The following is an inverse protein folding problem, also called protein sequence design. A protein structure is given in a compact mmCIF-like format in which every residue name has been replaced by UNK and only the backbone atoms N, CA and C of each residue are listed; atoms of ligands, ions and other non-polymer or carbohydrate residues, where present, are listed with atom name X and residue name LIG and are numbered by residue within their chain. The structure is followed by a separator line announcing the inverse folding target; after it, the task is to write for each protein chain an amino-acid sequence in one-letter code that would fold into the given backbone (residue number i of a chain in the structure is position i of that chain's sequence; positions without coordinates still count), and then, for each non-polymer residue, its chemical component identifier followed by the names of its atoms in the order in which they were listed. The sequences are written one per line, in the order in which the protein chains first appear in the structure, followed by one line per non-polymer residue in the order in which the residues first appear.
data_IF_261086786015
#
_entry.id   IF_261086786015
#
_cell.length_a   1.000
_cell.length_b   1.000
_cell.length_c   1.000
_cell.angle_alpha   90.00
_cell.angle_beta   90.00
_cell.angle_gamma   90.00
#
_symmetry.space_group_name_H-M   'P 1'
#
loop_
_entity.id
_entity.type
_entity.pdbx_description
1 polymer ?
#
# COMPACT_ATOMS: atom_id res chain seq x y z
N UNK A 1 -8.62 8.34 17.09
CA UNK A 1 -7.71 9.86 16.76
C UNK A 1 -6.53 9.32 17.88
N UNK A 2 -5.27 9.59 17.66
CA UNK A 2 -4.16 9.46 19.00
C UNK A 2 -4.12 10.85 18.98
N UNK A 3 -4.64 11.58 20.41
CA UNK A 3 -4.97 12.95 21.01
C UNK A 3 -3.83 12.99 21.89
N UNK A 4 -2.75 13.94 21.20
CA UNK A 4 -1.41 14.68 22.34
C UNK A 4 -2.52 15.19 23.51
N UNK A 5 -1.81 14.48 24.69
CA UNK A 5 -3.04 15.29 25.85
C UNK A 5 -2.04 16.58 25.69
N UNK A 6 -1.03 16.97 26.05
CA UNK A 6 -0.33 18.31 26.07
C UNK A 6 -1.09 19.31 25.17
N UNK A 7 -1.76 19.18 24.09
CA UNK A 7 -2.34 20.20 23.92
C UNK A 7 -4.45 20.09 24.09
N UNK A 8 -4.53 19.26 25.00
CA UNK A 8 -5.61 19.67 25.05
C UNK A 8 -6.37 21.02 25.74
N UNK A 9 -5.96 21.97 26.42
CA UNK A 9 -6.09 22.75 26.65
C UNK A 9 -6.07 24.02 26.07
N UNK A 10 -5.77 23.68 24.79
CA UNK A 10 -5.73 24.93 23.52
C UNK A 10 -6.82 24.84 22.82
N UNK A 11 -8.00 25.34 23.10
CA UNK A 11 -8.95 25.48 22.34
C UNK A 11 -8.92 26.10 20.80
N UNK A 12 -7.78 27.05 20.91
CA UNK A 12 -7.85 27.64 19.47
C UNK A 12 -7.32 26.74 18.75
N UNK A 13 -6.11 25.75 18.73
CA UNK A 13 -5.62 24.78 18.35
C UNK A 13 -7.34 23.68 17.93
N UNK A 14 -7.53 23.33 19.15
CA UNK A 14 -8.78 21.66 19.13
C UNK A 14 -9.54 22.41 18.22
N UNK A 15 -9.97 23.76 18.01
CA UNK A 15 -11.32 24.22 17.34
C UNK A 15 -10.68 24.51 15.58
N UNK A 16 -9.43 24.75 15.35
CA UNK A 16 -8.63 24.92 14.02
C UNK A 16 -8.77 23.49 13.23
N UNK A 17 -8.03 21.95 14.15
CA UNK A 17 -8.19 21.09 13.91
C UNK A 17 -9.71 20.33 13.37
N UNK A 18 -10.45 20.62 14.22
CA UNK A 18 -11.91 20.35 14.40
C UNK A 18 -12.17 21.12 12.76
N UNK A 19 -12.36 22.53 13.05
CA UNK A 19 -12.70 22.93 11.39
C UNK A 19 -11.63 22.34 10.20
N UNK A 20 -10.48 21.98 9.94
CA UNK A 20 -10.25 21.21 9.65
C UNK A 20 -10.64 19.85 8.57
N UNK A 21 -10.59 18.74 10.15
CA UNK A 21 -11.42 18.32 9.79
C UNK A 21 -13.08 17.49 9.25
N UNK A 22 -13.10 19.19 9.88
CA UNK A 22 -14.80 18.31 8.99
C UNK A 22 -14.96 19.26 7.69
N UNK A 23 -14.58 20.44 7.64
CA UNK A 23 -14.90 21.05 6.67
C UNK A 23 -14.14 20.59 5.06
N UNK A 24 -12.83 20.11 5.53
CA UNK A 24 -11.89 19.95 4.77
C UNK A 24 -12.05 18.55 4.01
N UNK A 25 -11.37 17.77 5.60
CA UNK A 25 -11.30 16.06 4.97
C UNK A 25 -12.49 15.51 4.70
N UNK A 26 -13.64 15.64 5.45
CA UNK A 26 -14.87 14.82 5.89
C UNK A 26 -15.74 15.11 4.14
N UNK A 27 -15.27 16.60 4.10
CA UNK A 27 -16.24 17.30 3.06
C UNK A 27 -15.43 16.61 1.39
N UNK A 28 -14.25 16.68 1.64
CA UNK A 28 -13.63 15.67 0.66
C UNK A 28 -14.02 14.39 0.48
N UNK A 29 -14.23 13.73 1.10
CA UNK A 29 -14.73 12.19 1.54
C UNK A 29 -15.93 12.17 1.25
N UNK A 30 -17.27 12.89 1.57
CA UNK A 30 -18.52 13.06 1.50
C UNK A 30 -18.32 12.94 -0.43
N UNK A 31 -17.58 14.27 -0.74
CA UNK A 31 -18.07 15.10 -2.92
C UNK A 31 -17.10 13.59 -3.43
N UNK A 32 -16.02 12.81 -2.46
CA UNK A 32 -15.81 11.76 -3.52
C UNK A 32 -17.27 10.22 -3.42
N UNK A 33 -17.66 9.99 -2.20
CA UNK A 33 -18.24 9.20 -2.19
C UNK A 33 -19.99 9.60 -2.92
N UNK A 34 -20.42 10.98 -2.87
CA UNK A 34 -21.73 11.28 -3.36
C UNK A 34 -21.55 11.10 -5.17
N UNK A 35 -20.04 11.22 -5.70
CA UNK A 35 -19.71 11.13 -7.02
C UNK A 35 -20.22 9.50 -7.24
N UNK A 36 -19.51 8.58 -6.59
CA UNK A 36 -19.07 7.25 -6.66
C UNK A 36 -19.27 6.45 -4.97
N UNK A 37 -20.28 5.84 -4.98
CA UNK A 37 -20.31 4.83 -3.93
C UNK A 37 -18.94 3.43 -3.84
N UNK A 38 -18.63 3.89 -2.65
CA UNK A 38 -17.00 3.43 -2.44
C UNK A 38 -16.24 3.59 -2.87
N UNK A 39 -15.81 4.80 -3.39
CA UNK A 39 -14.37 5.11 -4.11
C UNK A 39 -13.56 5.27 -2.88
N UNK A 40 -13.97 5.88 -1.71
CA UNK A 40 -12.85 5.79 -0.66
C UNK A 40 -12.16 5.23 -0.35
N UNK A 41 -13.18 3.65 -0.41
CA UNK A 41 -12.06 2.19 -0.17
C UNK A 41 -11.66 1.79 -1.35
N UNK A 42 -11.74 1.91 -2.28
CA UNK A 42 -10.93 1.70 -3.88
C UNK A 42 -9.70 2.61 -3.68
N UNK A 43 -9.66 3.74 -3.31
CA UNK A 43 -8.54 4.73 -3.47
C UNK A 43 -7.61 3.96 -2.36
N UNK A 44 -7.85 3.92 -1.00
CA UNK A 44 -6.95 2.82 -0.07
C UNK A 44 -6.44 1.75 -0.49
N UNK A 45 -7.35 1.20 -1.20
CA UNK A 45 -7.06 -0.34 -1.87
C UNK A 45 -5.80 -0.54 -2.87
N UNK A 46 -6.24 0.73 -3.84
CA UNK A 46 -4.73 1.64 -4.83
C UNK A 46 -3.30 1.65 -3.70
N UNK A 47 -3.94 3.11 -2.65
CA UNK A 47 -2.42 3.28 -2.07
C UNK A 47 -2.12 2.26 -1.50
N UNK A 48 -2.42 1.23 -0.47
CA UNK A 48 -1.83 0.07 -0.44
C UNK A 48 -0.77 -0.85 -1.20
N UNK A 49 -1.75 -0.97 -2.45
CA UNK A 49 -1.41 -1.95 -3.86
C UNK A 49 0.24 -1.01 -3.89
N UNK A 50 0.08 0.32 -4.37
CA UNK A 50 1.11 1.34 -5.30
C UNK A 50 2.69 1.02 -3.97
N UNK A 51 2.27 1.00 -2.22
CA UNK A 51 3.02 1.13 -1.56
C UNK A 51 3.80 0.20 -1.58
N UNK A 52 3.18 -1.45 -1.73
CA UNK A 52 3.55 -2.43 -1.41
C UNK A 52 4.78 -2.86 -2.72
N UNK A 53 3.71 -2.12 -4.29
CA UNK A 53 5.04 -1.82 -5.66
C UNK A 53 5.83 -1.37 -5.27
N UNK A 54 5.89 -0.37 -5.16
CA UNK A 54 7.16 0.93 -4.89
C UNK A 54 7.84 0.12 -3.55
N UNK A 55 7.90 -0.11 -2.40
CA UNK A 55 8.51 -1.17 -1.56
C UNK A 55 9.49 -2.28 -2.36
N UNK A 56 8.50 -2.85 -3.20
CA UNK A 56 9.23 -4.15 -4.11
C UNK A 56 10.14 -3.58 -5.08
N UNK A 57 10.05 -2.39 -5.77
CA UNK A 57 10.89 -2.01 -6.29
C UNK A 57 12.23 -1.46 -6.03
N UNK A 58 11.84 -0.05 -4.79
CA UNK A 58 13.08 -0.28 -4.72
C UNK A 58 14.04 -1.14 -3.07
N UNK A 59 14.09 -2.59 -3.17
CA UNK A 59 14.51 -3.67 -2.58
C UNK A 59 14.51 -4.43 -3.56
N UNK A 60 14.73 -4.14 -4.94
CA UNK A 60 14.85 -4.73 -5.68
C UNK A 60 14.16 -6.48 -5.93
N UNK A 61 13.49 -6.41 -6.07
CA UNK A 61 12.44 -7.81 -5.89
C UNK A 61 12.43 -8.51 -7.17
N UNK A 62 12.05 -9.90 -7.32
CA UNK A 62 12.32 -10.47 -8.48
C UNK A 62 11.04 -10.11 -8.93
N UNK A 63 11.20 -10.17 -10.53
CA UNK A 63 10.18 -9.36 -11.25
C UNK A 63 8.69 -10.16 -11.47
N UNK A 64 8.56 -11.72 -10.97
CA UNK A 64 7.46 -12.56 -10.74
C UNK A 64 7.16 -11.86 -9.77
N UNK A 65 7.71 -11.33 -8.47
CA UNK A 65 7.06 -11.10 -7.35
C UNK A 65 5.93 -9.43 -7.24
N UNK A 66 7.11 -8.51 -8.31
CA UNK A 66 6.17 -7.55 -8.88
C UNK A 66 5.00 -7.31 -9.44
N UNK A 67 5.16 -8.28 -10.67
CA UNK A 67 3.81 -8.94 -11.58
C UNK A 67 2.76 -8.78 -10.32
N UNK A 68 2.84 -10.00 -9.31
CA UNK A 68 1.65 -9.97 -8.38
C UNK A 68 1.33 -8.91 -7.21
N UNK A 69 2.66 -7.88 -7.12
CA UNK A 69 2.21 -6.72 -6.40
C UNK A 69 1.68 -5.75 -6.63
N UNK A 70 1.67 -5.75 -8.81
CA UNK A 70 1.06 -4.64 -9.53
C UNK A 70 -0.12 -4.73 -9.51
N UNK A 71 -1.06 -5.83 -9.47
CA UNK A 71 -2.25 -6.02 -9.76
C UNK A 71 -3.17 -5.63 -8.63
N UNK A 72 -4.08 -4.90 -8.67
CA UNK A 72 -4.94 -4.34 -7.41
C UNK A 72 -5.89 -5.71 -7.38
N UNK A 73 -6.77 -6.62 -7.93
CA UNK A 73 -6.73 -7.75 -7.25
C UNK A 73 -6.43 -8.62 -6.94
N UNK A 74 -4.80 -8.75 -6.41
CA UNK A 74 -4.41 -9.53 -5.78
C UNK A 74 -3.93 -9.02 -4.88
N UNK A 75 -4.60 -7.84 -4.07
CA UNK A 75 -4.74 -7.40 -2.92
C UNK A 75 -6.20 -7.64 -2.46
N UNK A 76 -6.30 -7.89 -0.89
CA UNK A 76 -7.73 -7.98 -0.31
C UNK A 76 -8.33 -6.83 0.32
N UNK A 77 -9.53 -6.68 0.39
CA UNK A 77 -10.23 -5.71 0.57
C UNK A 77 -10.33 -5.67 2.38
N UNK A 78 -9.46 -5.08 2.64
CA UNK A 78 -9.54 -4.85 4.26
C UNK A 78 -10.14 -3.96 4.77
N UNK A 79 -10.86 -4.00 6.07
CA UNK A 79 -11.76 -4.19 6.53
C UNK A 79 -10.87 -2.91 8.13
N UNK A 80 -10.70 -1.57 8.38
CA UNK A 80 -10.90 -1.23 9.58
C UNK A 80 -11.85 -1.55 10.69
N UNK A 81 -11.18 -1.81 11.78
CA UNK A 81 -11.90 -2.39 13.03
C UNK A 81 -11.74 -1.13 14.29
N UNK A 82 -12.32 -0.34 14.30
CA UNK A 82 -12.12 0.55 15.42
C UNK A 82 -11.84 0.24 16.89
N UNK A 83 -12.66 -0.94 17.35
CA UNK A 83 -12.45 -1.83 18.38
C UNK A 83 -11.06 -2.30 18.96
N UNK A 84 -10.58 -2.56 17.69
CA UNK A 84 -9.28 -3.42 17.77
C UNK A 84 -7.68 -2.09 17.36
N UNK A 85 -8.16 -1.02 16.58
CA UNK A 85 -7.27 0.03 16.40
C UNK A 85 -6.34 -0.81 15.17
N UNK A 86 -7.16 -1.84 14.61
CA UNK A 86 -5.53 -2.54 13.68
C UNK A 86 -7.16 -2.91 11.84
N UNK A 87 -6.16 -2.37 10.22
CA UNK A 87 -7.15 -3.27 9.74
C UNK A 87 -7.19 -5.11 10.10
N UNK A 88 -8.45 -5.08 9.51
CA UNK A 88 -8.55 -7.64 9.93
C UNK A 88 -8.79 -7.55 8.12
N UNK A 89 -6.94 -8.08 7.86
CA UNK A 89 -6.93 -8.81 6.29
C UNK A 89 -7.94 -9.74 6.48
N UNK A 90 -9.05 -9.68 5.37
CA UNK A 90 -9.38 -10.45 4.65
C UNK A 90 -9.22 -11.68 3.61
N UNK A 91 -9.16 -12.86 3.46
CA UNK A 91 -8.89 -13.82 2.85
C UNK A 91 -9.52 -13.73 1.50
N UNK A 92 -8.93 -13.43 0.55
CA UNK A 92 -9.40 -13.58 -1.27
C UNK A 92 -9.91 -15.44 -0.91
N UNK A 93 -11.12 -15.27 -1.49
CA UNK A 93 -11.67 -17.24 -1.40
C UNK A 93 -10.91 -17.77 -2.90
N UNK A 94 -10.32 -17.11 -3.83
CA UNK A 94 -9.85 -17.87 -4.63
C UNK A 94 -7.63 -18.19 -4.46
N UNK A 95 -7.52 -17.12 -3.64
CA UNK A 95 -6.06 -17.01 -3.13
C UNK A 95 -5.35 -18.66 -2.46
N UNK A 96 -4.50 -18.68 -2.60
CA UNK A 96 -3.62 -20.03 -2.27
C UNK A 96 -3.47 -19.72 -0.72
N UNK A 97 -3.45 -20.72 0.66
CA UNK A 97 -2.86 -19.82 1.79
C UNK A 97 -0.91 -19.20 1.51
N UNK A 98 -0.17 -19.67 0.04
CA UNK A 98 0.86 -19.77 0.09
C UNK A 98 0.71 -17.86 -0.46
N UNK A 99 -0.30 -17.65 -1.40
CA UNK A 99 -0.39 -16.13 -1.43
C UNK A 99 -0.90 -15.55 -0.83
N UNK A 100 -1.48 -15.60 0.46
CA UNK A 100 -1.95 -15.37 1.38
C UNK A 100 -0.77 -14.66 2.62
N UNK A 101 0.28 -16.03 2.64
CA UNK A 101 1.45 -15.85 3.58
C UNK A 101 2.66 -14.55 2.93
N UNK A 102 2.76 -14.87 1.47
CA UNK A 102 3.31 -14.06 0.64
C UNK A 102 2.70 -12.69 0.81
N UNK A 103 1.77 -11.73 1.14
CA UNK A 103 1.30 -10.94 1.06
C UNK A 103 2.29 -10.63 2.72
N UNK A 104 1.65 -11.45 3.45
CA UNK A 104 1.96 -11.09 4.89
C UNK A 104 3.17 -10.49 5.27
N UNK A 105 4.29 -11.52 4.46
CA UNK A 105 5.28 -11.05 4.68
C UNK A 105 5.66 -10.09 4.00
N UNK A 106 5.46 -9.92 2.83
CA UNK A 106 5.97 -8.09 2.26
C UNK A 106 5.86 -7.25 3.39
N UNK A 107 4.23 -7.04 3.88
CA UNK A 107 3.64 -6.52 5.01
C UNK A 107 4.62 -6.26 5.83
N UNK A 108 5.28 -7.60 6.63
CA UNK A 108 6.49 -7.09 7.42
C UNK A 108 7.46 -6.55 7.36
N UNK A 109 7.99 -6.91 5.98
CA UNK A 109 8.75 -6.73 5.66
C UNK A 109 9.06 -5.01 5.90
N UNK A 110 7.75 -4.62 5.03
CA UNK A 110 7.84 -3.14 5.04
C UNK A 110 7.84 -2.21 6.45
N UNK A 111 7.25 -2.95 7.62
CA UNK A 111 7.00 -2.39 8.61
C UNK A 111 8.66 -2.57 9.16
N UNK A 112 9.45 -3.25 9.00
CA UNK A 112 10.53 -3.37 9.53
C UNK A 112 11.43 -2.31 9.06
N UNK A 113 11.33 -2.38 7.71
CA UNK A 113 12.26 -1.52 6.96
C UNK A 113 11.90 -0.17 7.22
N UNK A 114 10.59 0.58 7.84
CA UNK A 114 10.38 1.74 8.22
C UNK A 114 10.73 1.97 9.32
N UNK A 115 10.40 0.76 10.30
CA UNK A 115 11.51 1.07 11.77
C UNK A 115 12.58 1.56 11.90
N UNK A 116 13.41 0.51 10.87
CA UNK A 116 15.27 0.99 10.48
C UNK A 116 14.93 2.48 10.03
N UNK A 117 14.33 2.67 9.14
CA UNK A 117 14.70 4.10 8.53
C UNK A 117 14.20 5.21 9.21
N UNK A 118 13.38 4.77 10.38
CA UNK A 118 13.23 5.53 11.92
C UNK A 118 11.56 6.69 11.26
N UNK A 119 11.24 5.85 10.73
CA UNK A 119 9.83 6.81 9.75
C UNK A 119 8.59 6.92 11.09
N UNK A 120 8.11 7.58 11.19
CA UNK A 120 6.95 7.66 11.57
C UNK A 120 5.82 6.97 11.28
N UNK A 121 5.40 5.72 10.98
CA UNK A 121 4.82 4.68 10.30
C UNK A 121 3.16 5.07 10.38
N UNK A 122 2.69 5.59 9.19
CA UNK A 122 1.50 6.23 9.13
C UNK A 122 0.62 4.80 8.70
N UNK A 123 1.47 4.05 8.14
CA UNK A 123 0.95 2.87 7.93
C UNK A 123 0.32 2.14 8.92
N UNK A 124 -1.15 1.81 8.87
CA UNK A 124 -1.76 1.23 9.93
C UNK A 124 -1.82 -0.59 9.93
N UNK A 125 -1.29 -0.97 11.84
CA UNK A 125 -1.01 -2.53 11.51
C UNK A 125 -2.45 -3.13 11.21
N UNK A 126 -2.35 -4.10 10.42
CA UNK A 126 -2.83 -5.05 9.96
C UNK A 126 -2.87 -6.34 10.64
N UNK A 127 -3.66 -6.88 11.10
CA UNK A 127 -4.09 -8.31 11.66
C UNK A 127 -4.48 -9.28 10.92
N UNK A 128 -4.02 -10.37 10.95
CA UNK A 128 -4.62 -11.71 9.93
C UNK A 128 -5.19 -12.26 11.17
N UNK A 129 -6.57 -12.54 11.37
CA UNK A 129 -7.11 -13.26 12.22
C UNK A 129 -6.90 -14.92 12.27
N UNK A 130 -6.57 -15.51 13.36
CA UNK A 130 -6.60 -16.89 13.24
C UNK A 130 -7.31 -17.28 12.38
N UNK A 131 -8.79 -17.18 12.12
CA UNK A 131 -10.02 -18.00 11.43
C UNK A 131 -9.95 -16.80 10.17
N UNK A 132 -9.52 -17.36 8.75
CA UNK A 132 -9.76 -16.25 7.70
C UNK A 132 -11.37 -15.79 7.95
N UNK A 133 -11.22 -14.69 7.57
CA UNK A 133 -12.49 -13.98 7.42
C UNK A 133 -12.70 -13.98 6.06
N UNK A 134 -14.07 -13.98 5.30
CA UNK A 134 -13.83 -14.21 3.64
C UNK A 134 -13.92 -12.56 3.09
N UNK A 135 -13.36 -12.10 1.99
CA UNK A 135 -13.41 -11.25 1.49
C UNK A 135 -14.68 -11.02 0.75
N UNK A 136 -15.36 -9.81 0.45
CA UNK A 136 -16.15 -9.61 -0.49
C UNK A 136 -15.92 -9.70 -1.65
N UNK A 137 -14.78 -9.67 -2.45
CA UNK A 137 -14.04 -9.43 -3.39
C UNK A 137 -14.68 -10.84 -4.08
N UNK A 138 -15.35 -10.71 -5.21
CA UNK A 138 -15.67 -11.99 -5.69
C UNK A 138 -14.64 -12.19 -7.63
N UNK A 139 -13.83 -11.28 -7.84
CA UNK A 139 -13.22 -11.46 -9.11
C UNK A 139 -11.38 -11.72 -8.29
N UNK A 140 -11.31 -13.30 -9.55
CA UNK A 140 -10.14 -13.57 -9.19
C UNK A 140 -9.52 -12.47 -10.75
N UNK A 141 -7.78 -12.03 -10.30
CA UNK A 141 -7.05 -11.67 -11.18
C UNK A 141 -6.46 -12.23 -12.35
N UNK A 142 -6.57 -12.15 -13.72
CA UNK A 142 -6.24 -12.29 -15.11
C UNK A 142 -4.72 -12.89 -14.84
N UNK A 143 -4.62 -14.31 -16.23
CA UNK A 143 -3.43 -14.43 -16.44
C UNK A 143 -2.13 -14.76 -15.28
N UNK A 144 -2.69 -15.01 -14.06
CA UNK A 144 -2.05 -15.25 -12.19
C UNK A 144 -1.36 -16.16 -12.27
N UNK A 145 -0.34 -16.50 -11.86
CA UNK A 145 0.64 -17.80 -11.64
C UNK A 145 -0.02 -18.54 -11.11
N UNK A 146 -0.35 -20.36 -11.56
CA UNK A 146 -0.81 -21.23 -10.45
C UNK A 146 -1.00 -21.03 -9.13
N UNK A 147 0.27 -21.00 -8.26
CA UNK A 147 0.15 -21.13 -7.06
C UNK A 147 -0.35 -20.29 -6.70
N UNK A 148 -0.53 -19.33 -7.30
CA UNK A 148 -1.45 -18.21 -6.59
C UNK A 148 -2.98 -18.41 -6.33
N UNK A 149 -3.21 -19.40 -7.20
CA UNK A 149 -5.11 -19.79 -6.62
C UNK A 149 -4.78 -20.69 -6.02
N UNK A 150 -5.74 -21.14 -5.22
CA UNK A 150 -6.47 -22.13 -4.54
C UNK A 150 -6.69 -23.24 -4.98
N UNK A 151 -6.04 -24.82 -4.88
CA UNK A 151 -6.55 -25.83 -5.20
C UNK A 151 -7.61 -25.84 -5.82
N UNK A 152 -8.48 -26.46 -4.51
CA UNK A 152 -9.71 -26.39 -4.36
C UNK A 152 -10.24 -25.36 -5.09
N UNK A 153 -10.31 -24.05 -5.28
CA UNK A 153 -10.65 -23.20 -6.45
C UNK A 153 -10.86 -23.44 -7.37
N UNK A 154 -9.70 -23.05 -8.38
CA UNK A 154 -8.99 -24.28 -9.49
C UNK A 154 -9.58 -25.04 -10.16
N UNK A 155 -9.71 -26.17 -9.17
CA UNK A 155 -10.22 -27.19 -9.32
C UNK A 155 -12.06 -27.18 -9.53
N UNK A 156 -12.56 -26.53 -9.29
CA UNK A 156 -13.93 -26.10 -9.26
C UNK A 156 -14.38 -25.36 -10.40
N UNK A 157 -13.34 -24.60 -10.95
CA UNK A 157 -13.46 -23.71 -12.39
C UNK A 157 -13.71 -24.00 -13.75
N UNK A 158 -14.76 -24.15 -14.27
CA UNK A 158 -14.67 -24.59 -15.70
C UNK A 158 -13.56 -24.55 -16.47
N UNK A 159 -13.13 -25.36 -17.34
CA UNK A 159 -11.97 -25.48 -18.15
C UNK A 159 -11.70 -23.83 -18.98
N UNK A 160 -12.43 -23.93 -19.49
CA UNK A 160 -12.78 -22.90 -20.65
C UNK A 160 -12.53 -21.38 -19.69
N UNK A 161 -12.30 -21.49 -18.49
CA UNK A 161 -12.29 -20.06 -17.17
C UNK A 161 -11.13 -20.28 -17.29
N UNK A 162 -10.00 -21.67 -16.64
CA UNK A 162 -9.11 -21.62 -16.24
C UNK A 162 -7.55 -20.86 -17.16
N UNK A 163 -7.78 -20.88 -18.33
CA UNK A 163 -7.12 -20.99 -19.53
C UNK A 163 -7.11 -19.53 -19.31
N UNK A 164 -8.29 -18.29 -18.99
CA UNK A 164 -8.31 -17.16 -19.08
C UNK A 164 -8.04 -16.20 -17.41
N UNK A 165 -7.96 -17.21 -16.27
CA UNK A 165 -7.81 -16.95 -14.92
C UNK A 165 -6.28 -17.27 -14.58
N UNK A 166 -5.66 -18.33 -15.18
CA UNK A 166 -4.50 -19.01 -14.40
C UNK A 166 -3.42 -18.93 -15.79
N UNK A 167 -2.40 -18.32 -15.51
CA UNK A 167 -0.94 -18.46 -16.03
C UNK A 167 -0.76 -20.21 -15.39
N UNK A 168 -0.73 -21.48 -16.62
CA UNK A 168 -0.84 -22.53 -15.98
C UNK A 168 0.91 -23.20 -16.35
N UNK A 169 1.69 -22.07 -17.07
CA UNK A 169 3.08 -22.15 -17.27
C UNK A 169 4.09 -21.98 -15.92
N UNK A 170 3.49 -21.09 -14.89
CA UNK A 170 4.41 -20.11 -14.56
C UNK A 170 3.58 -20.43 -12.45
N UNK A 171 5.05 -20.41 -11.90
CA UNK A 171 4.94 -20.95 -10.16
C UNK A 171 5.76 -19.86 -10.22
N UNK A 172 5.33 -19.20 -8.71
CA UNK A 172 6.27 -18.07 -8.15
C UNK A 172 6.76 -17.99 -7.01
N UNK A 173 5.68 -18.80 -6.11
CA UNK A 173 6.30 -18.55 -4.47
C UNK A 173 7.24 -19.43 -4.52
N UNK A 174 8.08 -19.56 -3.17
CA UNK A 174 8.98 -20.39 -2.57
C UNK A 174 7.92 -21.78 -1.78
N UNK A 175 8.25 -22.81 -2.02
CA UNK A 175 7.50 -23.67 -1.30
C UNK A 175 6.87 -23.28 0.69
N UNK A 176 7.82 -22.42 1.05
CA UNK A 176 7.12 -21.45 2.06
C UNK A 176 8.17 -19.96 1.85
N UNK A 177 6.58 -19.41 1.57
CA UNK A 177 7.01 -18.48 1.83
C UNK A 177 7.44 -17.31 2.70
N UNK A 178 7.55 -17.78 3.90
CA UNK A 178 7.88 -17.04 4.78
C UNK A 178 9.55 -17.18 4.90
N UNK A 179 10.15 -17.83 3.83
CA UNK A 179 11.31 -17.98 3.87
C UNK A 179 11.79 -16.46 2.73
N UNK A 180 10.85 -15.70 1.96
CA UNK A 180 11.38 -14.88 1.44
C UNK A 180 11.82 -13.51 2.16
N UNK A 181 12.10 -12.58 1.18
CA UNK A 181 12.71 -11.36 1.84
C UNK A 181 14.23 -11.44 2.97
N UNK A 182 14.26 -12.48 3.31
CA UNK A 182 14.76 -12.83 4.24
C UNK A 182 16.52 -11.76 3.86
N UNK A 183 17.35 -11.88 5.16
CA UNK A 183 18.45 -10.73 4.75
C UNK A 183 19.77 -11.45 3.91
N UNK A 184 19.58 -12.66 4.33
CA UNK A 184 20.37 -14.18 3.31
C UNK A 184 19.10 -14.94 2.53
N UNK A 185 19.26 -13.73 1.29
CA UNK A 185 18.36 -14.63 -0.16
C UNK A 185 18.46 -15.39 -0.47
N UNK A 186 17.48 -16.57 -0.51
CA UNK A 186 17.54 -18.13 -0.66
C UNK A 186 18.52 -17.58 -2.17
N UNK A 187 18.91 -18.85 -3.03
CA UNK A 187 19.42 -19.26 -3.53
C UNK A 187 18.72 -19.28 -4.98
N UNK A 188 17.64 -19.59 -4.15
CA UNK A 188 16.57 -19.86 -5.56
C UNK A 188 15.86 -18.90 -5.58
N UNK A 189 15.58 -17.86 -5.50
CA UNK A 189 14.67 -16.48 -5.27
C UNK A 189 16.14 -15.46 -6.72
N UNK A 190 16.89 -15.71 -6.36
CA UNK A 190 17.55 -15.19 -7.52
C UNK A 190 17.55 -16.17 -9.04
N UNK A 191 16.46 -16.91 -9.34
CA UNK A 191 17.07 -18.20 -10.44
C UNK A 191 16.30 -17.45 -11.06
N UNK A 192 16.43 -17.71 -12.34
CA UNK A 192 15.34 -16.68 -13.47
C UNK A 192 13.49 -17.69 -13.68
N UNK A 193 13.08 -16.58 -14.39
CA UNK A 193 11.60 -17.36 -13.36
C UNK A 193 11.18 -18.48 -13.96
N UNK A 194 11.88 -19.07 -15.45
CA UNK A 194 11.93 -20.32 -16.20
C UNK A 194 12.81 -21.46 -15.34
N UNK A 195 13.85 -21.34 -14.77
CA UNK A 195 14.67 -22.09 -13.71
C UNK A 195 13.71 -22.23 -12.51
N UNK A 196 13.12 -21.59 -12.36
CA UNK A 196 12.46 -21.58 -10.69
C UNK A 196 11.36 -21.76 -11.16
N UNK A 197 10.11 -22.08 -11.95
CA UNK A 197 9.67 -22.42 -12.50
C UNK A 197 9.46 -24.03 -12.94
N UNK A 198 10.69 -24.73 -13.56
CA UNK A 198 10.81 -25.76 -13.74
C UNK A 198 11.28 -26.68 -12.65
N UNK A 199 11.97 -26.06 -12.01
CA UNK A 199 12.52 -26.51 -9.75
C UNK A 199 11.02 -26.83 -9.70
N UNK A 200 9.94 -25.87 -9.05
CA UNK A 200 8.83 -26.39 -8.05
C UNK A 200 7.96 -26.52 -8.94
N UNK A 201 7.64 -26.37 -10.04
CA UNK A 201 6.41 -27.32 -11.05
C UNK A 201 5.85 -28.52 -10.32
N UNK A 202 6.84 -29.52 -10.17
CA UNK A 202 5.98 -30.89 -10.03
C UNK A 202 5.66 -31.14 -8.48
N UNK A 203 6.02 -29.93 -8.04
CA UNK A 203 5.71 -30.35 -6.56
C UNK A 203 4.73 -29.18 -6.05
N UNK A 204 4.34 -28.21 -6.81
CA UNK A 204 3.20 -27.06 -7.13
C UNK A 204 1.91 -27.75 -7.86
N UNK A 205 2.21 -28.33 -8.61
CA UNK A 205 0.90 -29.10 -9.50
C UNK A 205 0.22 -29.83 -8.87
N UNK A 206 1.13 -31.04 -7.60
CA UNK A 206 0.00 -32.34 -7.33
C UNK A 206 -1.16 -32.22 -7.25
N UNK A 207 -1.72 -31.31 -6.56
CA UNK A 207 -3.14 -30.57 -6.22
C UNK A 207 -3.92 -30.46 -6.93
N UNK A 208 -3.47 -30.42 -8.36
CA UNK A 208 -4.51 -29.19 -9.29
C UNK A 208 -4.22 -30.02 -10.41
N UNK A 209 -6.02 -29.60 -10.63
CA UNK A 209 -6.20 -30.94 -12.16
C UNK A 209 -6.05 -29.93 -13.47
N UNK A 210 -4.82 -30.34 -14.14
CA UNK A 210 -4.31 -30.02 -15.31
C UNK A 210 -4.50 -30.42 -16.60
N UNK A 211 -5.67 -31.51 -16.51
CA UNK A 211 -6.54 -32.33 -17.74
C UNK A 211 -6.58 -31.77 -18.61
N UNK A 212 -7.36 -30.62 -18.86
CA UNK A 212 -7.77 -29.24 -19.80
C UNK A 212 -6.52 -29.17 -20.66
N UNK A 213 -5.21 -29.65 -20.68
CA UNK A 213 -4.02 -28.73 -21.09
C UNK A 213 -3.19 -30.13 -21.29
N UNK A 214 -3.54 -31.38 -21.49
CA UNK A 214 -3.02 -32.66 -22.14
C UNK A 214 -3.35 -32.65 -23.66
N UNK A 215 -4.49 -31.96 -24.36
CA UNK A 215 -4.87 -32.01 -25.94
C UNK A 215 -3.91 -30.66 -26.63
N UNK A 216 -3.07 -29.63 -25.95
CA UNK A 216 -2.58 -28.40 -26.21
C UNK A 216 -1.05 -28.57 -26.56
N UNK A 217 -0.22 -29.89 -26.13
CA UNK A 217 1.29 -30.60 -26.75
C UNK A 217 0.68 -30.74 -27.88
N UNK A 218 1.35 -29.75 -28.86
CA UNK A 218 1.79 -30.32 -30.08
C UNK A 218 2.08 -28.84 -31.39
N UNK A 219 2.90 -28.15 -31.34
CA UNK A 219 3.20 -27.32 -31.59
C UNK A 219 3.46 -26.05 -31.08
N UNK A 220 4.32 -25.40 -30.39
CA UNK A 220 4.66 -23.95 -30.41
C UNK A 220 6.20 -23.65 -30.02
N UNK A 221 6.89 -24.41 -30.95
CA UNK A 221 8.63 -23.51 -30.57
C UNK A 221 8.84 -22.84 -31.67
N UNK A 222 8.32 -21.92 -31.57
CA UNK A 222 8.65 -21.40 -32.81
C UNK A 222 9.00 -19.79 -31.99
N UNK A 223 9.71 -18.77 -32.20
CA UNK A 223 10.12 -17.57 -31.40
C UNK A 223 9.03 -16.72 -32.27
N UNK A 224 9.10 -15.59 -31.56
CA UNK A 224 8.19 -15.12 -31.69
C UNK A 224 8.09 -13.29 -31.01
N UNK A 225 8.96 -12.58 -30.96
CA UNK A 225 8.51 -11.49 -30.81
C UNK A 225 8.25 -10.46 -31.79
N UNK A 226 6.40 -10.45 -30.75
CA UNK A 226 5.51 -10.06 -31.04
C UNK A 226 5.01 -9.28 -29.97
N UNK A 227 5.45 -7.81 -29.98
CA UNK A 227 4.88 -6.40 -29.20
C UNK A 227 3.09 -5.67 -29.97
N UNK A 228 2.42 -6.59 -29.00
CA UNK A 228 0.93 -5.45 -29.05
C UNK A 228 0.44 -6.73 -28.70
N UNK A 229 -0.81 -6.28 -28.17
CA UNK A 229 -1.86 -5.16 -27.73
C UNK A 229 -2.11 -5.34 -26.18
N UNK A 230 -2.39 -4.50 -25.32
CA UNK A 230 -2.73 -4.42 -23.98
C UNK A 230 -3.41 -3.71 -23.69
N UNK A 231 -5.08 -4.37 -24.16
CA UNK A 231 -6.03 -3.44 -24.08
C UNK A 231 -5.84 -2.35 -22.65
N UNK A 232 -5.52 -1.26 -22.73
CA UNK A 232 -5.44 -1.01 -21.44
C UNK A 232 -6.52 -0.16 -20.96
N UNK A 233 -6.98 0.16 -19.81
CA UNK A 233 -8.10 0.94 -19.16
C UNK A 233 -7.94 1.69 -18.03
N UNK A 234 -6.44 2.50 -17.96
CA UNK A 234 -6.26 2.70 -16.84
C UNK A 234 -5.51 3.92 -16.87
N UNK A 235 -5.84 5.49 -17.59
CA UNK A 235 -4.88 6.62 -16.76
C UNK A 235 -3.48 6.31 -16.97
N UNK A 236 -2.20 6.35 -18.09
CA UNK A 236 -1.29 6.74 -17.61
C UNK A 236 -0.89 7.89 -17.00
N UNK A 237 0.23 7.53 -16.32
CA UNK A 237 1.01 8.28 -15.03
C UNK A 237 1.89 9.01 -15.99
N UNK A 238 1.72 10.59 -16.44
CA UNK A 238 3.24 10.89 -17.56
C UNK A 238 3.73 11.51 -16.15
N UNK A 239 5.32 11.27 -15.87
CA UNK A 239 6.29 11.11 -15.54
C UNK A 239 7.05 12.87 -16.07
N UNK A 240 7.15 13.18 -17.34
CA UNK A 240 8.07 14.15 -17.61
C UNK A 240 7.07 15.30 -17.46
N UNK A 241 7.04 16.61 -16.92
CA UNK A 241 6.41 17.52 -16.01
C UNK A 241 6.78 18.55 -14.75
N UNK A 242 7.72 18.03 -14.09
CA UNK A 242 8.38 18.99 -13.06
C UNK A 242 9.89 19.54 -12.99
N UNK A 243 9.56 20.57 -13.82
CA UNK A 243 10.51 21.75 -13.98
C UNK A 243 9.99 22.81 -14.11
N UNK A 244 9.92 23.48 -12.99
CA UNK A 244 9.80 25.56 -12.72
C UNK A 244 8.71 26.12 -14.13
N UNK A 245 7.91 26.75 -13.25
CA UNK A 245 7.66 28.45 -13.61
C UNK A 245 7.14 28.64 -14.72
N UNK A 246 6.09 29.98 -14.24
CA UNK A 246 5.44 30.96 -14.83
C UNK A 246 4.27 30.64 -15.45
N UNK A 247 2.76 31.52 -15.10
CA UNK A 247 2.12 32.19 -15.37
C UNK A 247 1.78 31.87 -16.82
N UNK A 248 0.35 31.97 -17.22
CA UNK A 248 -0.53 32.46 -17.66
C UNK A 248 -1.96 32.09 -17.75
N UNK A 249 -2.56 33.46 -17.81
CA UNK A 249 -4.28 34.02 -17.42
C UNK A 249 -5.65 33.26 -19.01
N UNK A 250 -6.50 33.47 -18.42
CA UNK A 250 -7.52 33.48 -19.06
C UNK A 250 -9.19 32.62 -18.80
N UNK A 251 -10.00 33.08 -18.44
CA UNK A 251 -11.03 33.60 -18.79
C UNK A 251 -12.13 32.39 -18.69
N UNK A 252 -13.42 32.42 -18.69
CA UNK A 252 -14.64 33.21 -17.88
C UNK A 252 -15.34 32.76 -17.36
N UNK A 253 -16.37 33.49 -16.86
CA UNK A 253 -17.82 33.51 -16.52
C UNK A 253 -18.09 33.12 -14.86
N UNK A 254 -18.58 34.29 -14.48
CA UNK A 254 -19.36 34.95 -13.22
C UNK A 254 -20.46 34.21 -12.79
N UNK A 255 -20.72 34.50 -11.35
CA UNK A 255 -21.65 34.74 -10.64
C UNK A 255 -21.35 35.56 -9.64
N UNK A 256 -22.12 36.55 -9.79
CA UNK A 256 -22.62 38.02 -9.03
C UNK A 256 -21.93 38.00 -7.17
N UNK A 257 -21.72 39.12 -6.63
CA UNK A 257 -21.87 39.61 -5.67
C UNK A 257 -22.52 39.41 -4.25
N UNK A 258 -21.40 39.34 -3.18
CA UNK A 258 -22.40 39.61 -1.71
C UNK A 258 -21.06 39.82 -0.81
N UNK A 259 -21.52 41.82 -0.72
CA UNK A 259 -20.37 42.42 -0.36
C UNK A 259 -20.02 41.85 1.10
N UNK A 260 -18.86 42.13 1.75
CA UNK A 260 -18.82 42.09 3.35
C UNK A 260 -17.62 42.77 3.66
N UNK A 261 -17.89 44.27 4.20
CA UNK A 261 -17.13 45.42 4.95
C UNK A 261 -15.15 44.76 5.45
N UNK A 262 -14.37 45.61 4.72
CA UNK A 262 -13.11 45.75 5.34
C UNK A 262 -13.22 46.17 7.11
N UNK A 263 -12.11 45.54 7.64
CA UNK A 263 -11.34 46.11 8.91
C UNK A 263 -10.10 45.68 8.89
N UNK A 264 -9.54 46.69 8.82
CA UNK A 264 -8.23 46.94 8.92
C UNK A 264 -7.78 46.68 10.47
N UNK A 265 -6.98 45.44 10.98
CA UNK A 265 -6.41 45.84 12.58
C UNK A 265 -5.19 45.47 12.04
N UNK A 266 -4.22 46.41 12.49
CA UNK A 266 -3.02 46.25 12.95
C UNK A 266 -2.02 45.12 13.13
N UNK A 267 -1.08 45.51 12.25
CA UNK A 267 0.27 44.78 11.82
C UNK A 267 1.05 45.03 13.39
N UNK A 268 1.00 45.39 14.50
CA UNK A 268 2.21 45.83 15.81
C UNK A 268 2.24 44.60 16.72
N UNK A 269 1.19 43.47 16.25
CA UNK A 269 1.42 42.61 17.22
C UNK A 269 1.94 41.21 17.27
N UNK A 270 2.93 40.97 16.03
CA UNK A 270 3.55 40.15 15.38
C UNK A 270 4.83 40.45 15.61
N UNK A 271 5.43 41.10 15.90
CA UNK A 271 7.01 41.86 15.87
C UNK A 271 7.05 41.23 17.95
N UNK A 272 6.18 41.51 18.94
CA UNK A 272 6.55 41.04 20.16
C UNK A 272 6.47 39.51 20.26
N UNK A 273 6.12 38.51 19.35
CA UNK A 273 6.10 37.07 19.61
C UNK A 273 7.66 36.75 19.42
N UNK A 274 8.18 37.26 18.56
CA UNK A 274 9.58 36.58 17.72
C UNK A 274 10.33 37.20 19.04
N UNK A 275 10.16 38.05 19.74
CA UNK A 275 11.45 38.37 21.09
C UNK A 275 11.46 37.56 22.05
N UNK A 276 9.82 37.32 22.31
CA UNK A 276 9.91 36.30 23.63
C UNK A 276 10.09 34.93 23.17
N UNK A 277 10.48 34.27 22.08
CA UNK A 277 10.76 33.06 21.60
C UNK A 277 11.99 32.51 21.50
N UNK A 278 12.74 33.88 21.10
CA UNK A 278 14.37 33.52 21.00
C UNK A 278 14.76 33.96 22.74
N UNK A 279 14.03 34.45 23.45
CA UNK A 279 14.32 34.88 24.95
C UNK A 279 14.68 32.93 25.62
N UNK A 280 13.32 32.42 25.24
CA UNK A 280 12.83 31.40 26.00
C UNK A 280 13.91 29.90 25.14
N UNK A 281 14.45 30.33 23.53
CA UNK A 281 15.49 29.31 23.39
C UNK A 281 16.75 29.36 23.92
N UNK A 282 17.31 30.30 24.16
CA UNK A 282 18.15 31.04 24.67
C UNK A 282 18.58 30.12 26.58
N UNK A 283 17.62 30.31 27.01
CA UNK A 283 17.68 29.90 28.39
C UNK A 283 17.80 28.80 28.71
N UNK A 284 17.11 27.77 27.21
CA UNK A 284 16.71 26.11 27.47
C UNK A 284 18.33 25.93 26.96
N UNK A 285 19.18 26.88 26.19
CA UNK A 285 20.90 26.19 26.05
C UNK A 285 21.62 25.90 27.03
N UNK A 286 21.28 27.37 27.99
CA UNK A 286 22.15 26.95 29.25
C UNK A 286 21.69 25.89 30.33
N UNK A 287 20.55 25.94 30.58
CA UNK A 287 20.37 24.92 31.85
C UNK A 287 20.97 23.76 30.86
N UNK A 288 21.07 22.98 29.72
CA UNK A 288 21.75 22.01 29.34
C UNK A 288 22.93 21.96 29.46
N UNK A 289 24.11 22.50 30.21
CA UNK A 289 25.71 23.15 30.26
C UNK A 289 26.00 22.59 31.64
N UNK A 290 24.73 22.89 32.25
CA UNK A 290 24.78 22.76 34.03
C UNK A 290 24.32 21.60 34.56
N UNK A 291 24.03 20.88 34.03
CA UNK A 291 23.55 19.60 34.66
C UNK A 291 24.78 18.31 33.95
N UNK A 292 26.04 17.84 35.09
CA UNK A 292 27.13 17.16 34.66
C UNK A 292 26.64 15.82 35.31
N UNK A 293 27.17 14.82 34.87
CA UNK A 293 26.89 13.63 34.69
C UNK A 293 26.54 12.72 36.09
N UNK A 294 25.15 12.52 36.40
CA UNK A 294 24.95 11.43 37.31
C UNK A 294 25.43 10.02 37.17
N UNK A 295 26.02 9.40 38.38
CA UNK A 295 26.78 8.03 38.79
C UNK A 295 25.30 7.07 38.78
N UNK A 296 26.01 5.84 37.61
CA UNK A 296 24.68 4.71 37.61
C UNK A 296 25.76 4.31 38.81
N UNK A 297 25.62 3.65 40.43
CA UNK A 297 25.75 2.84 41.15
C UNK A 297 24.89 1.79 41.61
N UNK A 298 24.91 0.36 41.22
CA UNK A 298 24.95 -0.35 42.18
C UNK A 298 23.01 -0.78 43.04
N UNK A 299 22.72 -2.03 42.15
CA UNK A 299 21.56 -2.85 43.61
C UNK A 299 21.90 -4.14 42.64
N UNK A 300 22.85 -4.58 43.48
CA UNK A 300 22.94 -6.13 43.66
C UNK A 300 21.26 -7.22 44.04
#
# INVERSE_FOLDING_TARGET
MNINRTYIEDYGLIKSAYNHYVHYVMTEWYKKETKEEGKNAKDDQKKLKNARFKHGVANDYPRRYLDILADIDAHSDDEWQPNLGFYVGKTLKYRSKKANEFIVCVDEEMLKSDQIEGKCTQHCHRHQPKTPIMSSLACPPKNFPLDFFSPAYFNDIPASKKTIITNTQQVVFLPKPKLSFRPVSQEDEKLSDKKFTNKYWESATVDYDLSHEIGRSDNSSEDSDDEGDKSYCGESIDLEGFTSGEEDEGEDECIEEGKHEDHDDDMSDIMMGQQAKDDARAARWDASQIAGPSKWDDWQ
#
